data_IF_093866743096
#
_entry.id   IF_093866743096
#
_cell.length_a   1.000
_cell.length_b   1.000
_cell.length_c   1.000
_cell.angle_alpha   90.00
_cell.angle_beta   90.00
_cell.angle_gamma   90.00
#
_symmetry.space_group_name_H-M   'P 1'
#
loop_
_entity.id
_entity.type
_entity.pdbx_description
1 polymer ?
#
# COMPACT_ATOMS: atom_id res chain seq x y z
N UNK A 1 41.73 -14.91 47.48
CA UNK A 1 43.26 -14.25 47.80
C UNK A 1 44.26 -14.20 46.48
N UNK A 2 43.41 -13.77 45.65
CA UNK A 2 44.23 -13.21 44.05
C UNK A 2 44.29 -11.39 44.21
N UNK A 3 45.23 -10.99 44.28
CA UNK A 3 46.10 -9.76 43.80
C UNK A 3 46.22 -10.08 42.63
N UNK A 4 46.23 -8.57 41.91
CA UNK A 4 46.64 -7.04 41.53
C UNK A 4 47.60 -6.87 41.52
N UNK A 5 47.68 -6.05 40.17
CA UNK A 5 48.44 -4.93 39.77
C UNK A 5 49.95 -5.55 39.33
N UNK A 6 50.43 -4.64 37.77
CA UNK A 6 51.22 -3.90 37.80
C UNK A 6 52.29 -4.30 36.52
N UNK A 7 51.74 -3.20 35.56
CA UNK A 7 52.68 -2.76 34.56
C UNK A 7 54.08 -3.09 33.72
N UNK A 8 54.52 -2.98 32.85
CA UNK A 8 55.57 -2.27 32.72
C UNK A 8 55.43 -1.92 30.61
N UNK A 9 55.25 -1.09 30.08
CA UNK A 9 55.58 -0.87 28.84
C UNK A 9 56.98 -0.69 28.07
N UNK A 10 57.45 -1.22 26.61
CA UNK A 10 58.69 -0.90 26.24
C UNK A 10 58.39 -1.31 24.67
N UNK A 11 58.50 -0.38 24.37
CA UNK A 11 58.14 -0.02 22.42
C UNK A 11 59.28 -1.04 22.16
N UNK A 12 59.22 -1.58 20.79
CA UNK A 12 60.12 -1.65 19.04
C UNK A 12 59.42 -1.42 18.27
N UNK A 13 59.28 -0.15 17.40
CA UNK A 13 59.03 0.18 16.47
C UNK A 13 59.92 -0.21 15.42
N UNK A 14 58.62 -1.65 14.33
CA UNK A 14 59.50 -1.65 12.94
C UNK A 14 58.83 -1.34 12.00
N UNK A 15 58.70 0.01 11.39
CA UNK A 15 59.17 0.01 9.93
C UNK A 15 57.85 -0.30 8.84
N UNK A 16 56.87 0.61 8.71
CA UNK A 16 56.33 0.57 7.22
C UNK A 16 56.96 0.36 6.05
N UNK A 17 56.62 -0.62 5.34
CA UNK A 17 56.63 0.04 3.52
C UNK A 17 55.67 -0.01 3.12
N UNK A 18 55.73 0.80 2.05
CA UNK A 18 54.70 1.53 1.01
C UNK A 18 54.55 0.01 0.02
N UNK A 19 53.37 -0.40 0.47
CA UNK A 19 52.75 -1.56 -0.35
C UNK A 19 51.08 -1.08 -0.83
N UNK A 20 51.48 0.00 -1.64
CA UNK A 20 49.89 -0.20 -1.87
C UNK A 20 49.21 -1.13 -2.70
N UNK A 21 48.28 -1.93 -2.32
CA UNK A 21 47.52 -2.80 -3.12
C UNK A 21 46.48 -2.41 -3.50
N UNK A 22 45.79 -2.30 -4.57
CA UNK A 22 44.94 -1.57 -4.96
C UNK A 22 43.93 -1.98 -4.70
N UNK A 23 42.86 -0.90 -4.19
CA UNK A 23 41.56 -1.06 -3.71
C UNK A 23 40.95 -1.82 -4.73
N UNK A 24 40.82 -2.95 -4.79
CA UNK A 24 39.58 -4.03 -5.96
C UNK A 24 38.20 -3.08 -5.34
N UNK A 25 38.23 -2.41 -6.52
CA UNK A 25 36.49 -1.60 -6.36
C UNK A 25 35.64 -2.46 -6.20
N UNK A 26 34.60 -2.52 -5.05
CA UNK A 26 33.54 -2.52 -4.80
C UNK A 26 32.69 -2.34 -6.23
N UNK A 27 32.46 -3.03 -6.67
CA UNK A 27 31.24 -2.53 -7.40
C UNK A 27 30.26 -2.51 -6.94
N UNK A 28 29.42 -1.29 -7.53
CA UNK A 28 27.87 -0.88 -6.49
C UNK A 28 27.88 -2.04 -6.16
N UNK A 29 26.63 -2.05 -5.00
CA UNK A 29 25.71 -3.09 -4.68
C UNK A 29 24.38 -2.11 -5.48
N UNK A 30 23.87 -2.69 -6.11
CA UNK A 30 22.70 -1.93 -6.65
C UNK A 30 21.46 -1.67 -5.65
N UNK A 31 21.35 -0.14 -5.45
CA UNK A 31 20.37 0.11 -4.81
C UNK A 31 19.09 -0.23 -4.42
N UNK A 32 19.00 -1.03 -3.27
CA UNK A 32 17.76 -1.33 -2.53
C UNK A 32 16.87 -0.24 -2.52
N UNK A 33 17.16 0.84 -2.11
CA UNK A 33 16.07 1.63 -2.47
C UNK A 33 15.73 2.21 -3.70
N UNK A 34 14.02 1.21 -4.23
CA UNK A 34 13.91 2.20 -5.12
C UNK A 34 12.45 0.38 -5.44
N UNK A 35 12.84 -0.79 -5.49
CA UNK A 35 12.00 -1.42 -5.63
C UNK A 35 10.85 -1.73 -4.09
N UNK A 36 9.70 -1.29 -4.84
CA UNK A 36 8.40 -1.56 -3.65
C UNK A 36 7.73 -2.95 -4.00
N UNK A 37 8.40 -3.72 -3.87
CA UNK A 37 7.96 -5.34 -4.25
C UNK A 37 7.40 -6.10 -2.73
N UNK A 38 6.73 -5.25 -1.63
CA UNK A 38 6.05 -5.64 -0.44
C UNK A 38 5.08 -6.02 -0.51
N UNK A 39 3.80 -6.00 -1.90
CA UNK A 39 3.12 -5.85 -2.29
C UNK A 39 2.17 -7.67 -1.62
N UNK A 40 1.11 -7.68 -1.19
CA UNK A 40 0.54 -9.25 -1.25
C UNK A 40 0.24 -9.69 -2.93
N UNK A 41 0.61 -10.48 -2.66
CA UNK A 41 0.39 -11.06 -4.54
C UNK A 41 -1.44 -11.00 -4.60
N UNK A 42 -2.01 -10.37 -6.20
CA UNK A 42 -3.43 -10.40 -6.19
C UNK A 42 -3.86 -11.80 -6.28
N UNK A 43 -5.05 -12.07 -6.00
CA UNK A 43 -5.81 -13.42 -6.02
C UNK A 43 -6.07 -14.24 -7.86
N UNK A 44 -5.29 -14.98 -8.12
CA UNK A 44 -5.44 -15.41 -9.94
C UNK A 44 -6.50 -16.04 -9.82
N UNK A 45 -7.65 -14.78 -10.37
CA UNK A 45 -8.63 -15.27 -11.88
C UNK A 45 -8.13 -15.08 -12.54
N UNK A 46 -8.92 -15.37 -13.96
CA UNK A 46 -8.69 -15.65 -15.21
C UNK A 46 -8.61 -14.30 -15.74
N UNK A 47 -7.04 -13.60 -15.89
CA UNK A 47 -6.93 -12.54 -16.24
C UNK A 47 -7.06 -11.78 -18.04
N UNK A 48 -8.28 -11.53 -17.88
CA UNK A 48 -8.80 -10.00 -18.89
C UNK A 48 -7.45 -9.60 -19.16
N UNK A 49 -7.38 -9.37 -20.31
CA UNK A 49 -6.55 -8.38 -20.45
C UNK A 49 -6.58 -7.58 -21.03
N UNK A 50 -6.66 -6.15 -21.22
CA UNK A 50 -7.09 -4.60 -21.59
C UNK A 50 -5.66 -3.77 -22.03
N UNK A 51 -6.22 -2.89 -22.65
CA UNK A 51 -5.27 -1.56 -23.64
C UNK A 51 -5.95 -0.33 -23.15
N UNK A 52 -5.03 0.46 -22.60
CA UNK A 52 -5.06 1.73 -22.43
C UNK A 52 -5.51 2.18 -23.61
N UNK A 53 -6.65 3.32 -23.94
CA UNK A 53 -7.29 4.31 -25.15
C UNK A 53 -6.81 5.28 -24.89
N UNK A 54 -7.25 5.72 -23.47
CA UNK A 54 -7.14 7.34 -23.28
C UNK A 54 -7.16 7.66 -21.76
N UNK A 55 -5.97 8.46 -21.56
CA UNK A 55 -5.98 9.11 -19.93
C UNK A 55 -6.12 10.47 -20.06
N UNK A 56 -6.96 10.96 -19.27
CA UNK A 56 -7.65 12.55 -19.05
C UNK A 56 -7.21 12.74 -17.63
N UNK A 57 -6.29 13.16 -17.30
CA UNK A 57 -5.81 13.41 -15.59
C UNK A 57 -5.74 12.33 -15.08
N UNK A 58 -6.63 11.92 -13.87
CA UNK A 58 -6.98 10.68 -13.13
C UNK A 58 -7.75 10.03 -13.55
N UNK A 59 -8.55 9.82 -14.92
CA UNK A 59 -9.44 8.93 -14.99
C UNK A 59 -8.28 8.39 -16.72
N UNK A 60 -9.05 7.37 -16.47
CA UNK A 60 -7.86 6.57 -17.64
C UNK A 60 -8.95 5.63 -17.96
N UNK A 61 -9.31 5.42 -19.61
CA UNK A 61 -10.15 4.37 -20.35
C UNK A 61 -9.44 3.51 -20.92
N UNK A 62 -9.98 2.30 -21.03
CA UNK A 62 -9.37 0.66 -20.83
C UNK A 62 -10.20 -0.25 -21.97
N UNK A 63 -9.86 -0.56 -22.92
CA UNK A 63 -10.52 -1.87 -23.61
C UNK A 63 -9.80 -2.54 -23.67
N UNK A 64 -11.03 -3.90 -23.60
CA UNK A 64 -10.75 -5.12 -23.36
C UNK A 64 -10.84 -5.91 -24.68
N UNK A 65 -10.46 -6.82 -25.02
CA UNK A 65 -10.81 -7.53 -26.14
C UNK A 65 -11.82 -8.57 -26.36
N UNK A 66 -11.64 -9.22 -24.71
CA UNK A 66 -12.69 -10.43 -24.18
C UNK A 66 -12.68 -10.37 -22.50
N UNK A 67 -13.93 -10.66 -21.72
CA UNK A 67 -13.68 -10.35 -20.68
C UNK A 67 -14.24 -8.97 -20.33
N UNK A 68 -15.19 -8.18 -19.78
CA UNK A 68 -15.20 -6.97 -19.72
C UNK A 68 -15.20 -7.45 -17.73
N UNK A 69 -14.07 -6.25 -17.28
CA UNK A 69 -14.20 -6.60 -15.72
C UNK A 69 -15.21 -5.92 -15.33
N UNK A 70 -15.96 -6.55 -14.06
CA UNK A 70 -17.10 -5.92 -13.22
C UNK A 70 -16.59 -4.33 -12.60
N UNK A 71 -17.91 -3.82 -12.52
CA UNK A 71 -18.06 -1.85 -11.81
C UNK A 71 -17.15 -2.74 -9.94
N UNK A 72 -16.25 -1.39 -9.85
CA UNK A 72 -15.81 -2.01 -8.43
C UNK A 72 -13.78 -2.65 -8.62
N UNK A 73 -14.14 -3.48 -9.67
CA UNK A 73 -12.39 -4.08 -9.94
C UNK A 73 -11.44 -3.36 -9.81
N UNK A 74 -10.20 -4.21 -9.16
CA UNK A 74 -9.04 -3.54 -9.44
C UNK A 74 -8.24 -4.02 -11.03
N UNK A 75 -7.74 -3.09 -11.55
CA UNK A 75 -6.91 -3.48 -12.53
C UNK A 75 -5.66 -3.17 -12.74
N UNK A 76 -4.66 -4.12 -12.96
CA UNK A 76 -3.14 -3.44 -12.80
C UNK A 76 -2.52 -3.27 -14.00
N UNK A 77 -1.61 -1.98 -14.40
CA UNK A 77 -0.80 -1.91 -15.61
C UNK A 77 0.32 -2.45 -15.63
N UNK A 78 0.86 -2.85 -16.54
CA UNK A 78 1.81 -3.71 -16.69
C UNK A 78 3.07 -2.97 -17.28
N UNK A 79 4.09 -3.64 -16.91
CA UNK A 79 5.33 -2.81 -17.65
C UNK A 79 6.06 -1.06 -17.15
N UNK A 80 5.61 -1.12 -15.47
CA UNK A 80 5.74 -0.01 -14.77
C UNK A 80 6.76 -0.39 -13.64
N UNK A 81 7.58 0.43 -13.02
CA UNK A 81 8.34 0.36 -12.40
C UNK A 81 7.71 0.69 -10.36
N UNK A 82 6.91 1.31 -10.36
CA UNK A 82 5.57 1.31 -9.61
C UNK A 82 4.22 0.95 -9.89
N UNK A 83 3.98 0.02 -9.18
CA UNK A 83 2.69 -0.29 -9.27
C UNK A 83 1.76 0.46 -9.21
N UNK A 84 0.53 0.50 -10.61
CA UNK A 84 -0.38 1.59 -10.75
C UNK A 84 -1.63 0.44 -10.55
N UNK A 85 -2.82 0.94 -9.83
CA UNK A 85 -3.59 0.26 -9.69
C UNK A 85 -4.86 0.85 -10.21
N UNK A 86 -5.68 0.57 -11.32
CA UNK A 86 -6.60 1.64 -11.56
C UNK A 86 -7.82 0.65 -10.79
N UNK A 87 -9.21 1.72 -10.64
CA UNK A 87 -10.66 0.83 -9.87
C UNK A 87 -11.51 1.18 -11.35
N UNK A 88 -12.15 -0.09 -11.81
CA UNK A 88 -13.25 0.14 -12.66
C UNK A 88 -14.61 0.75 -12.13
N UNK A 89 -14.74 1.93 -12.62
CA UNK A 89 -15.71 3.26 -12.04
C UNK A 89 -17.22 2.93 -12.82
N UNK A 90 -16.91 2.73 -14.46
CA UNK A 90 -18.30 2.42 -15.22
C UNK A 90 -17.54 1.81 -16.66
N UNK A 91 -18.70 1.21 -16.98
CA UNK A 91 -18.71 0.99 -18.48
C UNK A 91 -19.22 1.82 -19.50
N UNK A 92 -18.38 1.97 -20.40
CA UNK A 92 -18.72 3.45 -21.60
C UNK A 92 -19.43 2.64 -22.84
N UNK A 93 -19.40 1.04 -22.71
CA UNK A 93 -19.44 0.36 -24.47
C UNK A 93 -18.30 0.10 -24.85
N UNK A 94 -18.53 -0.68 -26.75
CA UNK A 94 -17.22 -0.78 -27.29
C UNK A 94 -16.45 -2.24 -26.32
N UNK A 95 -16.94 -2.76 -25.26
CA UNK A 95 -16.15 -3.40 -24.41
C UNK A 95 -14.71 -2.27 -23.83
N UNK A 96 -15.23 -0.81 -23.66
CA UNK A 96 -14.19 -0.01 -22.95
C UNK A 96 -14.89 -0.04 -21.57
N UNK A 97 -14.11 -0.17 -20.45
CA UNK A 97 -14.02 0.61 -18.79
C UNK A 97 -13.34 1.86 -18.77
N UNK A 98 -14.34 3.23 -17.89
CA UNK A 98 -13.54 4.04 -17.80
C UNK A 98 -13.32 3.85 -15.96
N UNK A 99 -11.82 3.79 -15.75
CA UNK A 99 -11.42 3.98 -14.76
C UNK A 99 -10.79 4.91 -13.68
N UNK A 100 -10.80 5.00 -13.18
CA UNK A 100 -9.96 5.99 -12.09
C UNK A 100 -8.43 5.53 -10.82
N UNK A 101 -7.69 5.85 -11.77
CA UNK A 101 -6.16 5.71 -11.31
C UNK A 101 -5.80 5.84 -9.61
N UNK A 102 -5.80 5.17 -8.71
CA UNK A 102 -5.20 5.38 -7.35
C UNK A 102 -3.70 6.29 -7.06
N UNK A 103 -3.13 6.35 -8.50
CA UNK A 103 -1.76 6.80 -8.36
C UNK A 103 -1.40 7.57 -9.23
N UNK A 104 -0.18 8.23 -9.86
CA UNK A 104 -0.02 9.19 -10.54
C UNK A 104 0.09 8.52 -11.93
N UNK A 105 -1.03 9.09 -12.53
CA UNK A 105 -1.16 8.78 -14.27
C UNK A 105 -0.01 9.39 -15.29
N UNK A 106 1.20 9.77 -14.67
CA UNK A 106 2.61 10.22 -15.22
C UNK A 106 2.90 8.94 -16.11
N UNK A 107 3.81 8.96 -16.92
CA UNK A 107 3.87 8.33 -18.03
C UNK A 107 3.39 6.81 -18.63
N UNK A 108 2.05 7.15 -18.68
CA UNK A 108 1.22 6.56 -19.33
C UNK A 108 1.06 6.45 -20.49
N UNK A 109 1.33 5.25 -21.64
CA UNK A 109 0.86 5.73 -23.04
C UNK A 109 0.04 4.47 -23.19
N UNK A 110 -0.93 5.25 -24.23
CA UNK A 110 -2.17 4.24 -24.86
C UNK A 110 -1.25 3.54 -25.64
N UNK A 111 -2.16 2.46 -25.54
CA UNK A 111 -2.09 0.74 -26.25
C UNK A 111 -1.28 0.22 -24.99
N UNK A 112 -0.66 0.77 -23.64
CA UNK A 112 -0.36 -0.25 -22.67
C UNK A 112 -1.10 -0.92 -22.10
N UNK A 113 -0.55 -2.07 -22.05
CA UNK A 113 -1.58 -3.42 -21.16
C UNK A 113 -1.73 -3.21 -20.15
N UNK A 114 -3.29 -3.13 -19.50
CA UNK A 114 -3.33 -3.74 -18.63
C UNK A 114 -4.04 -4.75 -17.95
N UNK A 115 -4.26 -5.62 -16.74
CA UNK A 115 -4.28 -6.75 -16.38
C UNK A 115 -5.51 -6.54 -15.66
N UNK A 116 -6.58 -7.23 -15.22
CA UNK A 116 -7.67 -7.38 -14.64
C UNK A 116 -7.20 -8.51 -13.47
N UNK A 117 -7.31 -7.72 -12.11
CA UNK A 117 -7.13 -8.88 -10.58
C UNK A 117 -8.46 -9.73 -10.58
N UNK A 118 -9.83 -9.48 -11.11
CA UNK A 118 -10.98 -10.39 -10.98
C UNK A 118 -11.65 -10.16 -9.90
N UNK A 119 -11.01 -8.99 -8.37
CA UNK A 119 -11.08 -8.54 -7.44
C UNK A 119 -11.75 -6.78 -7.48
N UNK A 120 -12.31 -6.79 -6.68
CA UNK A 120 -12.30 -4.95 -6.10
C UNK A 120 -10.42 -5.09 -5.58
N UNK A 121 -10.14 -3.61 -5.10
CA UNK A 121 -9.06 -3.49 -4.06
C UNK A 121 -9.35 -4.15 -2.57
N UNK A 122 -7.86 -5.42 -2.25
CA UNK A 122 -8.62 -6.02 -1.27
C UNK A 122 -6.87 -5.38 -0.42
N UNK A 123 -7.10 -4.74 0.88
CA UNK A 123 -6.16 -4.48 1.48
C UNK A 123 -6.00 -5.45 2.85
N UNK A 124 -5.18 -5.43 3.25
CA UNK A 124 -4.42 -6.66 4.81
C UNK A 124 -5.43 -5.87 5.88
N UNK A 125 -6.08 -6.68 6.13
CA UNK A 125 -6.70 -6.57 7.48
C UNK A 125 -6.29 -7.57 9.13
N UNK A 126 -6.56 -7.14 10.12
CA UNK A 126 -6.19 -7.39 11.07
C UNK A 126 -5.75 -7.17 12.19
N UNK A 127 -5.06 -7.63 13.32
CA UNK A 127 -4.28 -7.07 14.72
C UNK A 127 -2.92 -6.52 14.48
N UNK A 128 -2.68 -7.23 12.77
CA UNK A 128 -1.40 -7.31 12.76
C UNK A 128 -0.49 -6.02 11.50
N UNK A 129 -1.90 -4.70 11.27
CA UNK A 129 -1.94 -3.96 10.93
C UNK A 129 -1.60 -2.42 12.14
N UNK A 130 -2.12 -2.73 13.12
CA UNK A 130 -2.21 -2.29 14.24
C UNK A 130 -1.07 -1.57 14.38
N UNK A 131 -0.62 0.07 14.42
CA UNK A 131 0.66 0.94 14.53
C UNK A 131 1.29 0.86 13.46
N UNK A 132 0.89 0.15 11.95
CA UNK A 132 1.41 0.68 10.60
C UNK A 132 0.45 1.64 10.07
N UNK A 133 1.44 2.21 8.88
CA UNK A 133 0.82 3.68 7.78
C UNK A 133 0.61 2.65 6.60
N UNK A 134 -0.28 2.51 6.20
CA UNK A 134 -0.89 2.07 4.59
C UNK A 134 -1.60 3.06 3.74
N UNK A 135 -0.92 3.05 2.63
CA UNK A 135 -1.54 3.68 1.69
C UNK A 135 -2.86 2.95 1.29
N UNK A 136 -3.78 3.96 0.11
CA UNK A 136 -4.96 3.35 -0.19
C UNK A 136 -5.38 1.89 -0.92
N UNK A 137 -4.26 1.11 -1.42
CA UNK A 137 -3.88 0.11 -2.18
C UNK A 137 -3.32 -0.69 -0.93
N UNK A 138 -3.56 -0.54 0.53
CA UNK A 138 -2.89 -1.55 1.07
C UNK A 138 -1.57 -1.67 1.29
N UNK A 139 -0.76 -0.89 0.50
CA UNK A 139 0.98 -1.07 0.86
C UNK A 139 1.25 -0.33 1.92
N UNK A 140 2.36 -0.95 2.45
CA UNK A 140 3.04 -0.37 3.83
C UNK A 140 3.84 1.02 3.26
N UNK A 141 3.60 2.34 3.98
CA UNK A 141 4.39 3.28 3.63
C UNK A 141 4.98 3.98 4.64
N UNK A 142 5.38 3.01 5.40
CA UNK A 142 6.14 3.54 6.98
C UNK A 142 7.74 2.92 6.90
N UNK A 143 8.33 2.46 5.46
CA UNK A 143 9.51 1.56 5.98
C UNK A 143 9.73 1.23 6.33
N UNK A 144 8.78 0.08 7.21
CA UNK A 144 9.14 -0.82 8.42
C UNK A 144 8.99 -2.14 7.47
N UNK A 145 9.36 -2.45 6.24
CA UNK A 145 9.26 -3.72 5.58
C UNK A 145 7.31 -4.24 5.08
N UNK A 146 7.04 -5.52 4.81
CA UNK A 146 6.12 -5.73 4.29
C UNK A 146 4.65 -6.20 5.80
N UNK A 147 3.63 -5.84 5.76
CA UNK A 147 2.59 -6.11 6.36
C UNK A 147 2.10 -7.65 6.38
N UNK A 148 2.78 -8.43 7.38
CA UNK A 148 2.39 -10.15 7.63
C UNK A 148 1.30 -9.92 7.99
N UNK A 149 0.03 -10.21 7.36
CA UNK A 149 -1.22 -10.45 7.83
C UNK A 149 -1.78 -11.94 7.08
N UNK A 150 -2.69 -12.40 7.96
CA UNK A 150 -3.36 -13.49 7.48
C UNK A 150 -4.35 -13.54 6.73
N UNK A 151 -5.33 -12.10 6.69
CA UNK A 151 -6.43 -12.21 5.98
C UNK A 151 -6.34 -10.62 5.39
N UNK A 152 -7.03 -10.38 4.07
CA UNK A 152 -7.18 -9.59 3.03
C UNK A 152 -8.68 -9.14 2.72
N UNK A 153 -9.21 -7.99 3.30
CA UNK A 153 -10.66 -7.70 2.59
C UNK A 153 -10.87 -6.80 1.67
N UNK A 154 -11.77 -7.03 0.53
CA UNK A 154 -12.09 -5.70 -0.69
C UNK A 154 -12.51 -4.45 -0.11
N UNK A 155 -12.37 -3.06 0.10
CA UNK A 155 -12.19 -2.30 0.70
C UNK A 155 -14.21 -1.47 0.39
N UNK A 156 -14.66 -2.80 -1.18
CA UNK A 156 -15.98 -2.65 -1.41
C UNK A 156 -16.86 -3.70 -0.22
N UNK A 157 -17.41 -3.29 0.57
CA UNK A 157 -18.35 -4.14 1.31
C UNK A 157 -20.13 -3.74 1.37
N UNK A 158 -20.92 -4.55 1.01
CA UNK A 158 -22.38 -3.89 1.72
C UNK A 158 -22.47 -3.60 2.13
N UNK A 159 -23.48 -2.44 2.58
CA UNK A 159 -23.81 -1.90 4.23
C UNK A 159 -24.22 -3.05 4.97
N UNK A 160 -24.23 -3.07 6.23
CA UNK A 160 -24.83 -4.28 7.57
C UNK A 160 -26.62 -4.14 6.70
N UNK A 161 -26.95 -5.36 6.97
CA UNK A 161 -28.76 -5.41 6.75
C UNK A 161 -29.28 -4.53 8.06
N UNK A 162 -30.75 -4.46 7.86
CA UNK A 162 -31.45 -3.76 8.57
C UNK A 162 -31.96 -4.60 9.86
N UNK A 163 -31.35 -6.26 10.01
CA UNK A 163 -31.80 -6.97 11.01
C UNK A 163 -30.31 -6.76 11.73
N UNK A 164 -29.11 -6.60 11.10
CA UNK A 164 -28.08 -6.42 12.35
C UNK A 164 -28.22 -4.86 12.93
N UNK A 165 -28.72 -3.93 12.24
CA UNK A 165 -28.88 -2.76 13.10
C UNK A 165 -29.38 -2.89 14.47
N UNK A 166 -28.23 -2.58 15.61
CA UNK A 166 -28.82 -1.99 16.73
C UNK A 166 -29.28 -0.49 17.45
N UNK A 167 -30.47 -0.98 18.41
CA UNK A 167 -31.35 0.60 18.58
C UNK A 167 -31.06 0.98 19.86
N UNK A 168 -30.19 0.39 20.21
CA UNK A 168 -28.88 1.08 21.61
C UNK A 168 -28.65 1.89 21.51
N UNK A 169 -28.72 2.76 22.38
CA UNK A 169 -28.24 4.39 22.34
C UNK A 169 -27.52 4.12 23.85
N UNK A 170 -26.27 4.16 23.53
CA UNK A 170 -25.49 4.09 24.78
C UNK A 170 -24.37 5.72 24.28
N UNK A 171 -24.29 6.20 25.87
CA UNK A 171 -23.25 7.31 26.19
C UNK A 171 -21.96 7.23 25.77
N UNK A 172 -21.01 7.37 25.30
CA UNK A 172 -19.34 7.44 25.08
C UNK A 172 -19.43 8.57 25.61
N UNK A 173 -18.40 8.29 26.94
CA UNK A 173 -17.69 9.42 27.82
C UNK A 173 -16.52 10.07 27.26
N UNK A 174 -16.22 11.15 27.19
CA UNK A 174 -15.14 11.62 26.00
C UNK A 174 -14.04 12.08 27.14
N UNK A 175 -14.79 12.78 28.79
CA UNK A 175 -14.13 13.81 29.39
C UNK A 175 -13.62 15.19 28.86
N UNK A 176 -14.01 15.52 28.09
CA UNK A 176 -14.25 17.01 27.60
C UNK A 176 -15.83 17.74 27.84
N UNK A 177 -15.67 18.48 28.76
CA UNK A 177 -16.67 19.19 29.53
C UNK A 177 -17.80 19.60 28.00
N UNK A 178 -17.17 20.50 27.12
CA UNK A 178 -17.85 21.05 26.22
C UNK A 178 -18.45 19.47 25.72
N UNK A 179 -17.97 19.09 25.07
CA UNK A 179 -18.97 17.70 24.17
C UNK A 179 -19.67 17.12 25.39
N UNK A 180 -19.08 16.48 26.44
CA UNK A 180 -19.65 15.76 27.33
C UNK A 180 -21.51 16.40 27.72
N UNK A 181 -21.47 17.89 27.97
CA UNK A 181 -22.44 18.42 28.48
C UNK A 181 -23.32 18.88 27.27
N UNK A 182 -22.79 19.96 26.05
CA UNK A 182 -23.55 20.08 25.37
C UNK A 182 -24.00 19.15 23.93
N UNK A 183 -23.17 18.40 23.61
CA UNK A 183 -23.08 16.97 22.56
C UNK A 183 -22.56 16.05 22.81
N UNK A 184 -23.53 15.49 23.61
CA UNK A 184 -22.39 13.97 24.38
C UNK A 184 -22.75 12.82 23.08
N UNK A 185 -21.59 12.15 22.79
CA UNK A 185 -21.38 10.91 21.52
C UNK A 185 -21.76 9.93 22.09
N UNK A 186 -22.60 9.52 20.88
CA UNK A 186 -23.36 8.30 20.91
C UNK A 186 -22.24 6.87 20.91
N UNK A 187 -22.02 5.95 21.26
CA UNK A 187 -21.36 4.71 20.52
C UNK A 187 -21.66 4.15 20.00
N UNK A 188 -20.74 3.70 18.69
CA UNK A 188 -21.51 3.28 17.35
C UNK A 188 -22.12 4.23 16.54
N UNK A 189 -22.11 5.89 16.94
CA UNK A 189 -22.48 6.73 16.27
C UNK A 189 -21.77 7.80 15.44
N UNK A 190 -22.26 8.36 14.24
CA UNK A 190 -21.35 8.96 13.58
C UNK A 190 -21.07 10.40 14.22
N UNK A 191 -19.80 11.16 14.26
CA UNK A 191 -19.53 12.44 14.48
C UNK A 191 -19.15 12.96 13.82
N UNK A 192 -19.30 14.36 13.50
CA UNK A 192 -18.73 15.62 12.72
C UNK A 192 -18.15 16.75 13.10
N UNK A 193 -16.75 16.98 13.13
CA UNK A 193 -16.54 18.21 13.75
C UNK A 193 -16.76 19.25 12.39
N UNK A 194 -16.94 20.20 12.73
CA UNK A 194 -17.25 21.39 11.68
C UNK A 194 -15.94 22.42 12.56
N UNK A 195 -14.75 23.12 11.72
CA UNK A 195 -13.87 23.64 12.12
C UNK A 195 -14.52 25.21 11.29
#
# INVERSE_FOLDING_TARGET
MLGAVGRCCTGALQALKPGVQPLKALAGSPSVLGRRDYAAPAAAAAFAHGRIVAVIGAVVDVQFDEGLPPILNALEVAGRESRLVLEVAQHLGENTVRTIAMDGTEGLVRGQKVVDTGDPIRIPVGPETLGRIMNVIGEPIDERGPISTKQTSPIHAEAPEFTDMSVEQEILVTGIKVVDLLAPYAKGGKIGTRG
#
